data_IF_401262017776
#
_entry.id   IF_401262017776
#
_cell.length_a   1.000
_cell.length_b   1.000
_cell.length_c   1.000
_cell.angle_alpha   90.00
_cell.angle_beta   90.00
_cell.angle_gamma   90.00
#
_symmetry.space_group_name_H-M   'P 1'
#
loop_
_entity.id
_entity.type
_entity.pdbx_description
1 polymer ?
#
# COMPACT_ATOMS: atom_id res chain seq x y z
N UNK A 1 6.03 -16.85 -22.35
CA UNK A 1 5.08 -16.66 -20.41
C UNK A 1 3.58 -17.28 -21.07
N UNK A 2 3.35 -18.22 -19.87
CA UNK A 2 1.94 -18.52 -19.22
C UNK A 2 1.09 -17.05 -18.51
N UNK A 3 -0.21 -17.10 -19.50
CA UNK A 3 -1.26 -16.01 -18.65
C UNK A 3 -1.43 -16.22 -17.12
N UNK A 4 -0.81 -15.86 -15.80
CA UNK A 4 -1.08 -16.07 -14.64
C UNK A 4 -2.31 -15.53 -14.57
N UNK A 5 -3.44 -16.36 -14.40
CA UNK A 5 -4.80 -15.36 -13.71
C UNK A 5 -4.53 -14.91 -12.28
N UNK A 6 -4.56 -13.65 -11.86
CA UNK A 6 -4.96 -13.18 -10.67
C UNK A 6 -6.19 -12.79 -10.28
N UNK A 7 -6.20 -13.17 -9.33
CA UNK A 7 -8.13 -12.88 -8.65
C UNK A 7 -7.78 -12.44 -7.27
N UNK A 8 -8.53 -10.95 -6.70
CA UNK A 8 -8.46 -10.49 -5.40
C UNK A 8 -9.51 -10.19 -4.85
N UNK A 9 -9.83 -10.53 -3.97
CA UNK A 9 -10.50 -10.36 -2.72
C UNK A 9 -10.49 -8.95 -2.11
N UNK A 10 -11.84 -8.18 -1.90
CA UNK A 10 -12.14 -7.33 -0.70
C UNK A 10 -12.70 -7.38 0.29
N UNK A 11 -11.65 -6.59 1.27
CA UNK A 11 -12.33 -6.98 2.88
C UNK A 11 -12.49 -5.88 3.38
N UNK A 12 -13.47 -5.46 4.61
CA UNK A 12 -13.32 -4.47 5.22
C UNK A 12 -13.05 -4.58 6.61
N UNK A 13 -12.66 -3.47 7.49
CA UNK A 13 -12.40 -3.69 8.77
C UNK A 13 -13.25 -3.32 9.49
N UNK A 14 -14.11 -3.70 9.22
CA UNK A 14 -15.42 -3.18 10.21
C UNK A 14 -15.45 -3.15 11.78
N UNK A 15 -14.64 -4.53 12.03
CA UNK A 15 -14.02 -5.13 13.53
C UNK A 15 -13.24 -4.78 14.31
N UNK A 16 -12.65 -3.37 13.30
CA UNK A 16 -11.62 -3.00 14.07
C UNK A 16 -11.72 -1.50 14.95
N UNK A 17 -10.81 -1.22 16.15
CA UNK A 17 -11.16 -0.34 17.15
C UNK A 17 -10.57 1.21 16.38
N UNK A 18 -11.19 2.19 17.10
CA UNK A 18 -10.62 3.22 16.59
C UNK A 18 -9.62 3.84 16.49
N UNK A 19 -8.46 3.25 17.49
CA UNK A 19 -7.49 3.45 17.57
C UNK A 19 -6.42 2.63 16.16
N UNK A 20 -6.52 1.38 16.33
CA UNK A 20 -6.13 0.96 14.79
C UNK A 20 -6.57 1.94 13.33
N UNK A 21 -7.58 1.89 13.38
CA UNK A 21 -8.47 3.01 12.19
C UNK A 21 -7.31 4.23 12.57
N UNK A 22 -7.58 4.77 13.29
CA UNK A 22 -6.12 6.05 13.12
C UNK A 22 -4.86 5.23 13.02
N UNK A 23 -4.24 4.99 13.27
CA UNK A 23 -3.31 3.78 13.00
C UNK A 23 -2.59 4.17 11.43
N UNK A 24 -3.88 3.29 10.48
CA UNK A 24 -3.95 3.19 9.12
C UNK A 24 -4.31 4.22 8.68
N UNK A 25 -4.81 5.45 9.26
CA UNK A 25 -5.34 6.88 8.66
C UNK A 25 -3.65 7.84 8.65
N UNK A 26 -2.78 7.50 10.06
CA UNK A 26 -1.97 7.93 9.93
C UNK A 26 -0.67 7.78 9.10
N UNK A 27 -0.52 6.38 8.66
CA UNK A 27 0.01 5.53 7.77
C UNK A 27 -0.06 5.97 6.15
N UNK A 28 -1.25 6.17 6.59
CA UNK A 28 -2.06 6.35 4.94
C UNK A 28 -1.16 7.78 4.69
N UNK A 29 -1.57 8.50 5.77
CA UNK A 29 -1.26 10.01 5.13
C UNK A 29 0.25 10.23 4.80
N UNK A 30 1.01 10.05 6.00
CA UNK A 30 2.34 10.05 5.82
C UNK A 30 3.27 8.95 4.62
N UNK A 31 2.44 7.81 4.14
CA UNK A 31 2.60 7.35 2.95
C UNK A 31 2.52 8.21 1.85
N UNK A 32 1.73 8.73 1.61
CA UNK A 32 0.86 10.03 0.41
C UNK A 32 1.76 10.73 0.22
N UNK A 33 2.03 11.24 1.60
CA UNK A 33 2.49 12.68 1.31
C UNK A 33 4.81 12.35 1.05
N UNK A 34 4.99 11.18 1.29
CA UNK A 34 6.13 10.88 0.93
C UNK A 34 5.94 10.00 -0.94
N UNK A 35 5.35 9.48 -1.06
CA UNK A 35 5.04 9.46 -2.46
C UNK A 35 4.71 11.04 -3.78
N UNK A 36 3.82 11.67 -2.83
CA UNK A 36 3.96 13.03 -3.47
C UNK A 36 5.30 13.64 -3.46
N UNK A 37 5.96 13.63 -2.61
CA UNK A 37 7.15 14.12 -2.19
C UNK A 37 8.01 13.80 -3.82
N UNK A 38 8.03 12.40 -3.97
CA UNK A 38 8.73 11.54 -5.01
C UNK A 38 8.80 12.54 -6.13
N UNK A 39 7.08 12.40 -6.25
CA UNK A 39 6.61 12.69 -7.80
C UNK A 39 6.99 13.99 -7.99
N UNK A 40 7.34 15.23 -6.97
CA UNK A 40 7.14 16.62 -7.17
C UNK A 40 9.23 16.36 -7.79
N UNK A 41 9.90 15.60 -7.31
CA UNK A 41 11.50 15.52 -7.37
C UNK A 41 11.23 15.42 -9.38
N UNK A 42 10.42 14.37 -9.48
CA UNK A 42 10.39 13.79 -10.39
C UNK A 42 10.04 14.97 -12.00
N UNK A 43 8.96 15.32 -11.31
CA UNK A 43 8.32 16.77 -12.17
C UNK A 43 9.42 17.79 -12.44
N UNK A 44 9.68 18.26 -10.82
CA UNK A 44 10.28 19.36 -11.07
C UNK A 44 11.65 19.48 -12.37
N UNK A 45 12.57 18.54 -11.46
CA UNK A 45 14.12 18.38 -11.88
C UNK A 45 14.01 17.00 -13.28
N UNK A 46 13.10 17.10 -13.79
CA UNK A 46 12.64 16.43 -15.14
C UNK A 46 13.25 14.87 -15.59
N UNK A 47 13.53 14.34 -14.14
CA UNK A 47 14.25 13.48 -13.77
C UNK A 47 13.90 11.53 -12.95
N UNK A 48 13.86 10.40 -13.26
CA UNK A 48 13.36 9.42 -12.38
C UNK A 48 13.80 10.11 -11.11
N UNK A 49 12.91 9.88 -9.98
CA UNK A 49 13.50 10.01 -8.40
C UNK A 49 14.33 8.37 -7.96
N UNK A 50 15.41 8.19 -7.59
CA UNK A 50 16.13 7.21 -7.15
C UNK A 50 16.16 7.15 -5.52
N UNK A 51 17.12 6.44 -5.12
CA UNK A 51 17.04 5.58 -3.45
C UNK A 51 17.40 7.01 -2.87
N UNK A 52 19.12 7.59 -3.81
CA UNK A 52 19.34 8.93 -2.77
C UNK A 52 18.67 9.81 -2.37
N UNK A 53 17.40 9.69 -3.04
CA UNK A 53 16.31 10.94 -2.35
C UNK A 53 15.83 10.24 -1.37
N UNK A 54 15.29 8.92 -1.35
CA UNK A 54 14.86 8.52 0.10
C UNK A 54 16.02 8.66 0.74
N UNK A 55 16.98 9.00 1.03
CA UNK A 55 18.11 8.65 2.01
C UNK A 55 17.75 10.45 2.58
N UNK A 56 17.74 11.26 1.53
CA UNK A 56 17.83 13.18 1.48
C UNK A 56 16.04 13.10 1.42
N UNK A 57 15.33 12.05 2.44
CA UNK A 57 14.08 12.53 2.70
C UNK A 57 13.50 13.67 3.41
N UNK A 58 13.73 14.73 3.86
CA UNK A 58 13.49 15.92 4.64
C UNK A 58 13.06 15.89 5.47
N UNK A 59 11.52 15.51 5.40
CA UNK A 59 10.24 15.60 6.78
C UNK A 59 10.75 14.77 7.67
N UNK A 60 9.97 15.18 8.92
CA UNK A 60 10.64 14.03 10.00
C UNK A 60 9.02 12.39 9.77
N UNK A 61 9.30 11.71 9.67
CA UNK A 61 8.41 10.91 9.78
C UNK A 61 8.87 9.51 10.29
N UNK A 62 7.49 9.00 10.74
CA UNK A 62 7.96 7.45 11.10
C UNK A 62 8.06 6.29 10.54
N UNK A 63 7.72 6.32 9.29
CA UNK A 63 7.71 5.55 7.91
C UNK A 63 9.39 5.39 8.22
N UNK A 64 9.95 3.76 8.23
CA UNK A 64 11.31 3.24 8.08
C UNK A 64 11.32 3.89 6.16
N UNK A 65 13.08 3.28 6.26
CA UNK A 65 13.79 3.80 4.51
C UNK A 65 12.82 2.75 3.78
N UNK A 66 12.28 1.93 4.37
CA UNK A 66 11.95 0.42 3.23
C UNK A 66 10.28 1.19 3.15
N UNK A 67 9.50 1.85 3.99
CA UNK A 67 8.11 2.67 3.55
C UNK A 67 8.40 3.50 2.43
N UNK A 68 9.48 4.23 2.80
CA UNK A 68 10.06 5.28 1.67
C UNK A 68 10.32 4.50 0.47
N UNK A 69 11.11 3.82 0.68
CA UNK A 69 11.76 2.65 -1.07
C UNK A 69 10.29 2.62 -1.37
N UNK A 70 8.95 2.17 -0.48
CA UNK A 70 8.04 1.74 -2.04
C UNK A 70 7.16 3.09 -2.48
N UNK A 71 7.50 4.01 -1.38
CA UNK A 71 6.68 5.43 -1.78
C UNK A 71 7.23 5.60 -3.15
N UNK A 72 8.84 5.46 -3.24
CA UNK A 72 9.39 6.00 -4.33
C UNK A 72 9.15 5.39 -5.53
N UNK A 73 8.78 3.69 -5.78
CA UNK A 73 8.21 3.15 -6.35
C UNK A 73 7.17 3.12 -7.32
N UNK A 74 6.31 3.00 -6.26
CA UNK A 74 4.95 3.83 -6.58
C UNK A 74 4.65 5.08 -7.33
N UNK A 75 5.59 6.22 -6.45
CA UNK A 75 5.99 7.42 -7.44
C UNK A 75 6.37 7.23 -8.68
N UNK A 76 7.50 6.65 -8.91
CA UNK A 76 8.15 5.88 -10.70
C UNK A 76 7.15 5.28 -11.34
N UNK A 77 6.09 4.91 -10.97
CA UNK A 77 4.80 4.37 -12.08
C UNK A 77 4.27 5.19 -12.12
N UNK A 78 3.84 6.11 -11.39
CA UNK A 78 3.11 7.44 -11.57
C UNK A 78 3.54 7.79 -12.92
N UNK A 79 4.67 8.36 -12.23
CA UNK A 79 5.58 9.59 -13.19
C UNK A 79 5.92 8.88 -14.47
N UNK A 80 5.84 7.29 -14.72
CA UNK A 80 5.99 6.22 -16.17
C UNK A 80 4.67 6.98 -16.76
N UNK A 81 3.39 6.69 -16.25
CA UNK A 81 2.49 6.84 -16.60
C UNK A 81 2.09 8.45 -17.14
N UNK A 82 2.34 9.32 -16.09
CA UNK A 82 2.75 10.94 -16.30
C UNK A 82 2.96 11.03 -17.59
N UNK A 83 4.01 10.79 -17.90
CA UNK A 83 5.25 11.09 -18.92
C UNK A 83 4.65 10.46 -20.03
N UNK A 84 4.61 9.47 -20.16
CA UNK A 84 3.79 8.69 -21.35
C UNK A 84 2.68 9.59 -22.05
N UNK A 85 1.33 9.94 -20.75
CA UNK A 85 0.49 10.97 -20.91
C UNK A 85 1.06 12.21 -21.40
N UNK A 86 2.28 12.80 -21.30
CA UNK A 86 2.29 14.02 -21.29
C UNK A 86 2.05 14.68 -22.92
N UNK A 87 2.61 13.35 -23.79
CA UNK A 87 2.27 14.07 -25.18
C UNK A 87 1.09 14.54 -25.84
N UNK A 88 0.04 14.26 -24.58
CA UNK A 88 -1.38 14.55 -24.89
C UNK A 88 -1.92 15.50 -23.81
N UNK A 89 -1.45 15.65 -22.57
CA UNK A 89 -1.82 16.51 -21.10
C UNK A 89 -0.77 16.92 -20.64
N UNK A 90 -0.96 18.42 -21.09
CA UNK A 90 0.34 18.96 -20.01
C UNK A 90 0.56 19.20 -18.78
N UNK A 91 -1.10 19.50 -17.83
CA UNK A 91 -1.34 19.43 -16.23
C UNK A 91 -0.12 18.09 -15.65
N UNK A 92 0.30 18.73 -14.60
CA UNK A 92 0.46 17.73 -13.13
C UNK A 92 -0.51 16.94 -12.92
N UNK A 93 -0.43 15.61 -12.29
CA UNK A 93 -1.55 14.90 -12.31
C UNK A 93 -1.67 15.40 -10.51
N UNK A 94 -3.50 15.48 -10.15
CA UNK A 94 -3.50 15.26 -8.90
C UNK A 94 -4.04 14.20 -8.45
N UNK A 95 -3.09 13.86 -7.56
CA UNK A 95 -3.42 12.42 -7.05
C UNK A 95 -4.42 12.78 -5.89
N UNK A 96 -5.61 11.63 -5.95
CA UNK A 96 -6.53 12.07 -5.10
C UNK A 96 -6.76 10.14 -4.74
N UNK A 97 -7.04 10.08 -3.05
CA UNK A 97 -7.40 8.81 -3.19
C UNK A 97 -6.26 7.58 -3.17
N UNK A 98 -5.29 7.73 -3.54
CA UNK A 98 -3.96 7.00 -3.95
C UNK A 98 -4.24 5.72 -3.17
N UNK A 99 -4.02 4.21 -3.49
CA UNK A 99 -3.76 3.28 -2.52
C UNK A 99 -3.17 3.17 -2.06
N UNK A 100 -3.06 2.78 -0.44
CA UNK A 100 -1.69 1.84 0.27
C UNK A 100 -0.68 0.95 -0.21
N UNK A 101 0.00 0.86 -1.45
CA UNK A 101 0.24 -0.46 -1.88
C UNK A 101 1.39 -1.02 -1.35
N UNK A 102 1.09 -2.04 -0.27
CA UNK A 102 2.09 -2.46 0.48
C UNK A 102 2.56 -4.02 0.04
N UNK A 103 3.46 -4.19 0.39
CA UNK A 103 4.37 -6.00 0.27
C UNK A 103 4.60 -6.68 1.80
N UNK A 104 4.55 -7.77 1.42
CA UNK A 104 5.16 -8.55 2.56
C UNK A 104 5.87 -8.33 3.51
N UNK A 105 6.43 -7.26 3.67
CA UNK A 105 7.57 -7.13 4.49
C UNK A 105 6.67 -5.77 5.79
N UNK A 106 5.53 -5.68 5.31
CA UNK A 106 4.95 -4.82 5.61
C UNK A 106 3.14 -5.34 6.32
N UNK A 107 2.84 -6.02 5.36
CA UNK A 107 1.32 -6.73 5.93
C UNK A 107 1.91 -8.37 6.22
N UNK A 108 0.94 -9.42 6.99
CA UNK A 108 0.87 -10.01 6.76
C UNK A 108 -0.68 -10.63 6.79
N UNK A 109 -0.82 -11.35 6.21
CA UNK A 109 -2.80 -12.07 6.25
C UNK A 109 -2.88 -13.61 7.30
N UNK A 110 -3.29 -13.83 8.20
CA UNK A 110 -3.30 -15.04 8.56
C UNK A 110 -4.42 -15.18 9.39
N UNK A 111 -4.75 -16.55 8.83
CA UNK A 111 -5.78 -17.12 9.45
C UNK A 111 -6.30 -17.13 10.84
N UNK A 112 -7.23 -16.70 11.59
CA UNK A 112 -8.01 -16.42 12.78
C UNK A 112 -8.42 -18.20 12.80
N UNK A 113 -8.03 -18.25 14.41
CA UNK A 113 -8.29 -19.47 15.34
C UNK A 113 -9.27 -19.43 15.85
N UNK A 114 -10.33 -18.40 16.15
CA UNK A 114 -11.33 -17.69 17.14
C UNK A 114 -12.52 -17.07 16.73
N UNK A 115 -13.44 -16.50 16.54
CA UNK A 115 -14.84 -15.79 16.02
C UNK A 115 -14.25 -15.03 15.19
N UNK A 116 -13.42 -14.51 14.04
CA UNK A 116 -12.73 -14.09 12.68
C UNK A 116 -12.19 -15.23 12.07
N UNK A 117 -12.61 -15.21 10.77
CA UNK A 117 -11.69 -15.74 9.76
C UNK A 117 -10.60 -15.36 9.55
N UNK A 118 -9.87 -13.71 9.95
CA UNK A 118 -8.59 -13.63 9.42
C UNK A 118 -8.38 -12.50 10.14
N UNK A 119 -6.91 -12.21 10.51
CA UNK A 119 -6.13 -11.65 10.92
C UNK A 119 -4.94 -10.28 9.53
N UNK A 120 -5.47 -9.56 9.70
CA UNK A 120 -4.39 -8.77 8.92
C UNK A 120 -3.39 -8.09 9.52
N UNK A 121 -2.16 -8.23 9.90
CA UNK A 121 -1.62 -7.77 10.78
C UNK A 121 -0.42 -6.47 9.72
N UNK A 122 0.03 -5.51 10.09
CA UNK A 122 0.27 -4.31 9.79
C UNK A 122 1.83 -3.86 10.48
N UNK A 123 3.00 -3.70 10.03
CA UNK A 123 3.82 -3.34 10.55
C UNK A 123 3.98 -2.22 10.62
N UNK A 124 3.99 -1.68 12.23
CA UNK A 124 4.10 -0.63 13.41
C UNK A 124 5.75 -0.20 13.05
N UNK A 125 6.13 0.87 12.08
CA UNK A 125 7.45 1.34 11.84
C UNK A 125 7.96 2.31 13.48
N UNK A 126 7.20 2.94 14.28
CA UNK A 126 7.21 3.64 15.54
C UNK A 126 7.07 2.65 16.42
N UNK A 127 6.53 2.11 16.68
CA UNK A 127 6.69 0.91 17.96
C UNK A 127 7.42 -0.43 17.89
N UNK A 128 7.89 -0.57 16.31
CA UNK A 128 8.31 -1.81 15.76
C UNK A 128 7.40 -2.97 16.42
N UNK A 129 6.50 -3.12 16.18
CA UNK A 129 5.12 -4.12 15.85
C UNK A 129 4.35 -4.70 15.19
N UNK A 130 3.62 -5.67 15.20
CA UNK A 130 2.56 -5.64 14.39
C UNK A 130 1.11 -5.47 15.32
N UNK A 131 0.61 -4.76 14.58
CA UNK A 131 -0.95 -4.53 14.46
C UNK A 131 -2.28 -5.10 13.75
N UNK A 132 -2.56 -5.92 14.33
CA UNK A 132 -3.69 -6.90 13.89
C UNK A 132 -5.26 -6.40 13.91
N UNK A 133 -5.54 -6.66 12.66
CA UNK A 133 -6.94 -6.14 12.56
C UNK A 133 -7.83 -7.05 12.32
N UNK A 134 -8.99 -7.67 12.69
CA UNK A 134 -9.79 -8.25 12.72
C UNK A 134 -10.42 -8.69 11.44
N UNK A 135 -10.77 -9.62 10.44
CA UNK A 135 -11.52 -9.96 9.24
C UNK A 135 -12.73 -10.57 9.59
N UNK A 136 -13.81 -10.91 9.24
CA UNK A 136 -14.70 -11.31 9.07
C UNK A 136 -14.82 -11.87 7.78
N UNK A 137 -15.05 -13.23 6.87
CA UNK A 137 -15.74 -13.18 5.47
C UNK A 137 -17.03 -12.78 5.26
N UNK A 138 -17.49 -12.28 4.06
CA UNK A 138 -18.84 -12.27 3.66
C UNK A 138 -18.76 -13.16 2.49
N UNK A 139 -20.00 -13.96 2.23
CA UNK A 139 -20.13 -15.18 2.09
C UNK A 139 -19.61 -15.67 0.94
N UNK A 140 -19.59 -14.62 -0.33
CA UNK A 140 -18.78 -14.45 -1.35
C UNK A 140 -16.92 -15.47 -1.56
N UNK A 141 -16.17 -14.43 -0.20
CA UNK A 141 -15.01 -14.80 -0.15
C UNK A 141 -15.14 -16.28 0.91
N UNK A 142 -15.89 -16.54 1.05
CA UNK A 142 -16.16 -17.95 1.83
C UNK A 142 -16.13 -19.36 0.91
N UNK A 143 -16.91 -18.71 -0.14
CA UNK A 143 -17.59 -19.78 -1.13
C UNK A 143 -16.02 -19.58 -1.89
N UNK A 144 -15.69 -18.51 -2.37
CA UNK A 144 -14.65 -18.85 -2.96
C UNK A 144 -13.34 -19.27 -2.65
N UNK A 145 -12.86 -19.49 -1.22
CA UNK A 145 -12.19 -20.80 -0.64
C UNK A 145 -12.25 -21.74 -0.60
N UNK A 146 -13.45 -21.79 -0.64
CA UNK A 146 -14.10 -23.47 -0.60
C UNK A 146 -13.80 -23.93 -2.03
N UNK A 147 -13.80 -23.18 -2.92
CA UNK A 147 -13.40 -23.82 -4.94
C UNK A 147 -12.35 -23.57 -4.78
N UNK A 148 -11.74 -22.87 -3.85
CA UNK A 148 -10.12 -22.56 -4.02
C UNK A 148 -9.32 -24.27 -3.57
N UNK A 149 -10.19 -25.30 -3.60
CA UNK A 149 -9.11 -26.38 -4.14
C UNK A 149 -8.63 -26.28 -5.17
N UNK A 150 -7.33 -26.27 -4.83
CA UNK A 150 -6.16 -26.02 -5.88
C UNK A 150 -6.40 -27.42 -6.59
N UNK A 151 -6.46 -27.34 -7.91
CA UNK A 151 -6.34 -28.34 -9.02
C UNK A 151 -5.03 -29.74 -7.97
N UNK A 152 -4.98 -30.72 -7.64
CA UNK A 152 -4.05 -31.31 -7.50
C UNK A 152 -3.24 -31.93 -8.33
#
# INVERSE_FOLDING_TARGET
MKKQIKRSLLFTLKFANKNKLKFLDKLYQEYFKATEYFINIGIDEKRKPNYDDVKQYPYKTFLSKRYLGKALIEAQKILKSFWKARKKKKKKPEIQNYPLNLDERFFKFEVGKNSFDFWLAVRDTEQKKWIYFPIKNYDYAKQYFKEWKLCN
#
